data_IF_808405300713
#
_entry.id   IF_808405300713
#
_cell.length_a   1.000
_cell.length_b   1.000
_cell.length_c   1.000
_cell.angle_alpha   90.00
_cell.angle_beta   90.00
_cell.angle_gamma   90.00
#
_symmetry.space_group_name_H-M   'P 1'
#
loop_
_entity.id
_entity.type
_entity.pdbx_description
1 polymer ?
#
# COMPACT_ATOMS: atom_id res chain seq x y z
N UNK A 1 22.88 23.83 82.61
CA UNK A 1 21.99 24.66 82.46
C UNK A 1 21.67 25.50 80.71
N UNK A 2 21.18 24.65 79.93
CA UNK A 2 20.70 25.28 78.62
C UNK A 2 19.05 26.06 78.25
N UNK A 3 19.15 27.16 77.82
CA UNK A 3 17.89 27.67 77.71
C UNK A 3 16.93 27.67 75.98
N UNK A 4 16.10 27.38 76.54
CA UNK A 4 14.77 27.22 75.62
C UNK A 4 14.37 27.84 74.80
N UNK A 5 14.24 27.77 73.31
CA UNK A 5 13.62 27.88 72.09
C UNK A 5 12.53 27.25 71.61
N UNK A 6 11.16 28.15 71.77
CA UNK A 6 10.31 27.87 71.35
C UNK A 6 9.74 28.47 69.85
N UNK A 7 9.84 27.90 69.05
CA UNK A 7 9.15 28.66 67.36
C UNK A 7 8.16 28.33 67.47
N UNK A 8 7.05 28.95 67.21
CA UNK A 8 5.45 29.26 66.76
C UNK A 8 5.56 28.94 65.69
N UNK A 9 4.75 27.84 65.20
CA UNK A 9 4.19 28.18 63.71
C UNK A 9 2.87 28.90 63.55
N UNK A 10 3.03 29.63 62.93
CA UNK A 10 1.69 30.37 62.38
C UNK A 10 0.96 30.01 60.97
N UNK A 11 0.31 29.63 60.61
CA UNK A 11 -0.04 28.99 59.34
C UNK A 11 -0.95 30.47 59.06
N UNK A 12 -0.17 30.72 57.66
CA UNK A 12 -0.71 31.70 57.04
C UNK A 12 -1.63 31.58 55.95
N UNK A 13 -2.91 32.22 56.09
CA UNK A 13 -3.94 32.31 55.56
C UNK A 13 -4.32 32.93 54.63
N UNK A 14 -3.99 32.08 53.05
CA UNK A 14 -3.74 33.48 51.70
C UNK A 14 -5.45 34.08 51.80
N UNK A 15 -5.20 35.42 51.20
CA UNK A 15 -6.00 36.28 50.73
C UNK A 15 -6.72 35.90 49.27
N UNK A 16 -7.64 36.17 49.11
CA UNK A 16 -8.70 36.12 48.08
C UNK A 16 -8.10 36.41 47.08
N UNK A 17 -7.52 37.38 47.24
CA UNK A 17 -6.85 38.25 45.90
C UNK A 17 -5.72 37.73 45.80
N UNK A 18 -4.57 37.27 46.15
CA UNK A 18 -4.01 35.83 45.69
C UNK A 18 -4.54 34.50 45.07
N UNK A 19 -5.72 34.20 45.36
CA UNK A 19 -6.05 33.29 44.36
C UNK A 19 -6.28 33.64 43.27
N UNK A 20 -7.12 34.73 43.08
CA UNK A 20 -7.03 35.62 41.75
C UNK A 20 -6.04 35.66 40.93
N UNK A 21 -4.89 35.81 41.48
CA UNK A 21 -3.85 35.84 40.91
C UNK A 21 -2.97 34.92 40.31
N UNK A 22 -3.05 34.07 40.92
CA UNK A 22 -2.77 33.10 40.71
C UNK A 22 -2.91 31.93 39.98
N UNK A 23 -4.74 32.86 39.44
CA UNK A 23 -5.03 32.24 38.21
C UNK A 23 -5.22 32.89 37.22
N UNK A 24 -4.39 33.76 37.28
CA UNK A 24 -4.39 34.58 36.35
C UNK A 24 -2.80 34.63 35.37
N UNK A 25 -1.68 34.47 36.76
CA UNK A 25 0.28 33.83 36.84
C UNK A 25 -0.10 32.29 36.07
N UNK A 26 -1.00 31.47 35.96
CA UNK A 26 -1.83 30.11 35.51
C UNK A 26 -1.63 29.92 34.04
N UNK A 27 -2.78 31.17 33.83
CA UNK A 27 -3.38 31.43 32.47
C UNK A 27 -2.07 31.96 31.59
N UNK A 28 -1.10 32.77 32.23
CA UNK A 28 0.03 33.00 31.65
C UNK A 28 1.34 31.87 31.48
N UNK A 29 1.08 31.52 31.82
CA UNK A 29 2.51 29.86 32.21
C UNK A 29 2.08 29.12 30.74
N UNK A 30 0.91 29.44 30.53
CA UNK A 30 0.41 28.13 29.21
C UNK A 30 0.65 28.80 27.99
N UNK A 31 1.81 30.38 28.35
CA UNK A 31 1.99 30.70 26.89
C UNK A 31 2.92 30.14 26.45
N UNK A 32 3.70 29.38 26.59
CA UNK A 32 4.83 28.84 26.08
C UNK A 32 4.42 26.92 25.13
N UNK A 33 4.05 27.07 24.36
CA UNK A 33 4.16 25.93 23.42
C UNK A 33 3.59 26.19 22.11
N UNK A 34 3.70 27.28 21.30
CA UNK A 34 3.85 27.71 19.24
C UNK A 34 4.94 28.77 19.38
N UNK A 35 5.97 27.81 18.21
CA UNK A 35 6.88 28.66 17.54
C UNK A 35 6.45 29.98 17.44
N UNK A 36 7.32 30.79 18.04
CA UNK A 36 7.31 32.18 17.68
C UNK A 36 6.81 33.11 16.35
N UNK A 37 7.66 31.87 15.54
CA UNK A 37 7.09 32.29 13.45
C UNK A 37 5.43 31.98 13.88
N UNK A 38 4.91 31.02 14.52
CA UNK A 38 3.88 30.49 14.35
C UNK A 38 2.89 31.74 14.97
N UNK A 39 3.20 32.43 15.87
CA UNK A 39 2.28 33.39 16.72
C UNK A 39 2.52 34.84 15.80
N UNK A 40 3.85 34.96 15.24
CA UNK A 40 3.91 36.06 14.43
C UNK A 40 3.28 36.10 13.11
N UNK A 41 2.79 34.82 12.54
CA UNK A 41 1.98 34.65 11.17
C UNK A 41 0.45 35.03 11.88
N UNK A 42 0.32 34.42 12.76
CA UNK A 42 -1.07 34.43 13.34
C UNK A 42 -1.45 35.86 13.07
N UNK A 43 -0.47 36.85 13.65
CA UNK A 43 -1.04 37.65 14.19
C UNK A 43 -0.95 38.80 13.08
N UNK A 44 -0.25 38.22 11.98
CA UNK A 44 0.21 39.04 10.55
C UNK A 44 -1.30 38.53 9.52
N UNK A 45 -1.60 37.84 9.93
CA UNK A 45 -3.39 37.08 8.99
C UNK A 45 -4.46 37.74 10.20
N UNK A 46 -4.25 38.03 11.33
CA UNK A 46 -5.53 38.70 12.22
C UNK A 46 -5.55 40.02 11.86
N UNK A 47 -4.40 40.53 11.50
CA UNK A 47 -4.40 42.02 11.09
C UNK A 47 -5.13 42.29 10.05
N UNK A 48 -5.47 41.25 8.89
CA UNK A 48 -6.36 41.73 7.99
C UNK A 48 -7.86 41.72 7.81
N UNK A 49 -8.12 41.03 9.50
CA UNK A 49 -9.88 41.06 9.39
C UNK A 49 -10.48 42.17 10.32
N UNK A 50 -11.44 42.41 10.04
CA UNK A 50 -12.30 43.33 10.57
C UNK A 50 -12.25 43.68 12.53
N UNK A 51 -12.05 42.14 12.82
CA UNK A 51 -11.37 42.20 14.09
C UNK A 51 -10.22 41.60 14.57
N UNK A 52 -9.27 42.51 14.36
CA UNK A 52 -7.88 41.74 14.65
C UNK A 52 -7.45 40.59 16.07
N UNK A 53 -7.61 41.35 17.30
CA UNK A 53 -7.78 40.60 18.47
C UNK A 53 -8.51 39.51 19.11
N UNK A 54 -10.10 39.85 18.10
CA UNK A 54 -10.13 38.21 18.15
C UNK A 54 -10.32 37.59 17.63
N UNK A 55 -9.96 37.78 16.58
CA UNK A 55 -9.27 36.73 15.18
C UNK A 55 -7.80 36.09 15.79
N UNK A 56 -6.87 36.90 16.01
CA UNK A 56 -5.75 36.05 16.71
C UNK A 56 -6.06 35.38 17.70
N UNK A 57 -6.97 35.68 18.75
CA UNK A 57 -7.07 34.78 20.01
C UNK A 57 -7.68 33.41 19.94
N UNK A 58 -9.01 33.32 18.47
CA UNK A 58 -9.33 32.27 17.66
C UNK A 58 -8.13 31.22 16.57
N UNK A 59 -7.94 32.21 16.21
CA UNK A 59 -6.68 31.11 15.19
C UNK A 59 -5.44 30.62 16.34
N UNK A 60 -4.59 31.49 17.26
CA UNK A 60 -4.23 30.49 17.95
C UNK A 60 -4.48 29.39 19.04
N UNK A 61 -6.15 29.62 19.01
CA UNK A 61 -6.69 28.42 19.93
C UNK A 61 -6.98 27.47 19.30
N UNK A 62 -7.05 27.25 17.93
CA UNK A 62 -7.04 26.37 16.74
C UNK A 62 -6.02 25.76 16.40
N UNK A 63 -4.78 26.31 16.76
CA UNK A 63 -3.63 26.36 16.45
C UNK A 63 -3.21 24.64 17.87
N UNK A 64 -3.43 25.59 18.73
CA UNK A 64 -3.54 24.49 20.03
C UNK A 64 -3.99 23.35 20.23
N UNK A 65 -5.02 23.66 19.77
CA UNK A 65 -5.87 22.33 19.80
C UNK A 65 -5.68 21.50 18.40
N UNK A 66 -4.94 21.52 16.86
CA UNK A 66 -4.22 20.51 16.37
C UNK A 66 -3.11 20.38 16.83
N UNK A 67 -2.19 21.22 17.38
CA UNK A 67 -0.82 20.59 17.64
C UNK A 67 -0.90 19.43 18.71
N UNK A 68 -2.11 19.70 19.91
CA UNK A 68 -2.13 18.46 21.06
C UNK A 68 -2.79 17.07 19.94
N UNK A 69 -3.41 17.30 18.81
CA UNK A 69 -4.36 16.24 18.49
C UNK A 69 -2.82 15.44 17.25
N UNK A 70 -1.85 16.48 16.85
CA UNK A 70 -0.91 15.55 16.42
C UNK A 70 -0.02 15.18 16.42
N UNK A 71 -0.20 15.87 18.12
CA UNK A 71 1.53 15.33 18.87
C UNK A 71 1.15 13.91 19.18
N UNK A 72 0.02 13.48 19.81
CA UNK A 72 -0.87 12.80 20.46
C UNK A 72 -0.83 11.83 19.28
N UNK A 73 -1.29 11.73 17.90
CA UNK A 73 -1.07 10.85 16.50
C UNK A 73 0.12 10.35 16.78
N UNK A 74 1.29 11.26 16.71
CA UNK A 74 2.68 11.13 16.31
C UNK A 74 2.86 9.68 17.56
N UNK A 75 2.59 10.28 18.43
CA UNK A 75 3.17 9.11 20.08
C UNK A 75 2.26 8.07 19.33
N UNK A 76 1.06 8.11 19.26
CA UNK A 76 0.41 6.56 18.79
C UNK A 76 1.25 5.88 17.65
N UNK A 77 1.63 6.74 16.58
CA UNK A 77 2.09 6.14 15.62
C UNK A 77 3.77 5.23 15.60
N UNK A 78 4.32 6.15 16.27
CA UNK A 78 5.42 5.77 17.18
C UNK A 78 5.90 4.42 17.94
N UNK A 79 4.65 4.11 18.54
CA UNK A 79 4.32 3.41 19.66
C UNK A 79 3.77 2.39 18.52
N UNK A 80 3.03 2.62 18.00
CA UNK A 80 2.87 0.94 16.80
C UNK A 80 3.64 0.88 15.52
N UNK A 81 5.03 2.00 15.33
CA UNK A 81 5.48 1.64 14.60
C UNK A 81 6.61 0.77 15.54
N UNK A 82 6.94 1.06 16.61
CA UNK A 82 8.43 0.23 17.44
C UNK A 82 7.57 -0.79 17.62
N UNK A 83 6.30 -1.03 17.85
CA UNK A 83 5.74 -2.60 17.83
C UNK A 83 6.09 -3.70 16.67
N UNK A 84 6.08 -2.86 15.69
CA UNK A 84 5.74 -3.17 13.95
C UNK A 84 7.26 -3.59 14.04
N UNK A 85 8.41 -2.46 14.31
CA UNK A 85 10.40 -2.53 13.88
C UNK A 85 10.69 -4.13 15.21
N UNK A 86 10.01 -3.48 16.58
CA UNK A 86 10.23 -5.29 17.39
C UNK A 86 10.35 -6.36 17.03
N UNK A 87 9.19 -6.81 15.53
CA UNK A 87 8.84 -8.21 15.41
C UNK A 87 10.24 -8.54 14.36
N UNK A 88 10.36 -7.18 13.41
CA UNK A 88 11.17 -7.32 12.64
C UNK A 88 12.93 -7.34 12.86
N UNK A 89 13.15 -8.78 14.00
CA UNK A 89 14.95 -8.99 13.79
C UNK A 89 14.70 -10.06 13.02
N UNK A 90 15.78 -8.91 11.78
CA UNK A 90 16.27 -9.60 10.82
C UNK A 90 17.65 -10.64 11.45
N UNK A 91 17.44 -12.24 11.98
CA UNK A 91 19.59 -12.40 12.75
C UNK A 91 19.83 -12.33 11.42
N UNK A 92 21.04 -11.36 12.02
CA UNK A 92 22.46 -11.29 11.45
C UNK A 92 23.13 -12.67 11.42
N UNK A 93 23.33 -13.64 10.19
CA UNK A 93 23.60 -14.75 9.69
C UNK A 93 25.38 -14.18 9.57
N UNK A 94 25.74 -14.21 10.47
CA UNK A 94 27.21 -14.18 9.83
C UNK A 94 27.91 -15.47 8.93
N UNK A 95 27.94 -15.12 7.58
CA UNK A 95 28.13 -16.59 7.01
C UNK A 95 26.99 -16.68 6.06
N UNK A 96 26.57 -15.93 4.98
CA UNK A 96 26.13 -16.18 3.76
C UNK A 96 26.82 -15.50 2.45
N UNK A 97 27.38 -15.60 1.91
CA UNK A 97 27.95 -15.08 0.28
C UNK A 97 26.77 -14.64 -0.55
N UNK A 98 26.00 -13.30 -0.53
CA UNK A 98 24.79 -13.71 -1.23
C UNK A 98 25.25 -13.31 -2.44
N UNK A 99 24.82 -13.48 -3.67
CA UNK A 99 24.73 -13.29 -5.14
C UNK A 99 23.50 -11.81 -4.83
N UNK A 100 24.33 -11.01 -4.75
CA UNK A 100 23.40 -9.18 -4.87
C UNK A 100 22.86 -9.36 -6.12
N UNK A 101 21.28 -9.18 -6.32
CA UNK A 101 20.63 -9.24 -7.64
C UNK A 101 20.92 -7.22 -7.53
N UNK A 102 20.92 -7.26 -9.19
CA UNK A 102 21.79 -5.77 -9.52
C UNK A 102 20.66 -5.08 -9.43
N UNK A 103 21.12 -3.46 -8.96
CA UNK A 103 20.57 -2.72 -8.46
C UNK A 103 20.29 -2.04 -7.22
N UNK A 104 21.28 -1.69 -6.35
CA UNK A 104 21.65 -1.16 -5.19
C UNK A 104 22.51 -0.16 -5.68
N UNK A 105 22.14 1.47 -5.69
CA UNK A 105 22.36 2.44 -6.30
C UNK A 105 23.56 2.71 -4.63
N UNK A 106 24.89 2.42 -5.22
CA UNK A 106 26.07 2.75 -3.91
C UNK A 106 26.47 4.25 -4.88
N UNK A 107 26.22 5.00 -3.82
CA UNK A 107 26.86 6.48 -3.66
C UNK A 107 28.27 5.99 -3.28
N UNK A 108 29.03 6.39 -4.16
CA UNK A 108 30.30 6.65 -3.63
C UNK A 108 30.43 8.27 -3.44
N UNK A 109 30.89 8.45 -2.39
CA UNK A 109 30.88 10.17 -1.62
C UNK A 109 32.31 10.96 -2.30
N UNK A 110 33.24 9.59 -3.01
CA UNK A 110 34.28 10.33 -3.27
C UNK A 110 35.20 10.65 -4.53
N UNK A 111 33.68 11.11 -5.41
CA UNK A 111 33.59 11.96 -6.63
C UNK A 111 34.59 11.07 -7.62
N UNK A 112 34.88 10.56 -7.97
CA UNK A 112 36.27 10.00 -8.57
C UNK A 112 35.35 8.52 -9.36
N UNK A 113 35.41 9.01 -10.75
CA UNK A 113 34.44 7.68 -11.69
C UNK A 113 34.93 6.57 -11.83
N UNK A 114 34.63 5.79 -12.21
CA UNK A 114 34.72 4.57 -12.79
C UNK A 114 35.47 3.93 -13.58
N UNK A 115 36.89 3.36 -13.70
CA UNK A 115 37.37 2.65 -14.78
C UNK A 115 36.93 1.26 -15.09
N UNK A 116 35.84 1.08 -16.24
CA UNK A 116 36.03 -0.30 -16.11
C UNK A 116 37.46 -1.01 -17.02
N UNK A 117 38.00 -1.63 -16.04
CA UNK A 117 38.93 -2.50 -16.89
C UNK A 117 38.31 -3.95 -17.88
N UNK A 118 39.09 -4.54 -18.85
CA UNK A 118 38.60 -5.38 -19.46
C UNK A 118 38.33 -6.72 -19.06
N UNK A 119 37.35 -7.54 -19.28
CA UNK A 119 37.23 -8.39 -18.92
C UNK A 119 36.09 -9.65 -19.41
N UNK A 120 36.23 -10.31 -20.39
CA UNK A 120 35.62 -11.46 -20.71
C UNK A 120 33.65 -11.74 -20.91
N UNK A 121 33.44 -11.19 -22.00
CA UNK A 121 32.42 -11.39 -22.73
C UNK A 121 32.56 -11.23 -24.40
N UNK A 122 33.54 -11.35 -25.06
CA UNK A 122 33.89 -11.55 -26.22
C UNK A 122 33.58 -12.60 -27.01
N UNK A 123 33.20 -13.55 -26.84
CA UNK A 123 32.89 -14.53 -27.51
C UNK A 123 30.88 -14.94 -27.41
N UNK A 124 30.93 -14.33 -26.92
CA UNK A 124 29.11 -14.84 -27.31
C UNK A 124 28.56 -13.33 -28.12
N UNK A 125 29.41 -12.01 -28.70
CA UNK A 125 29.10 -11.22 -29.58
C UNK A 125 29.16 -11.35 -31.19
N UNK A 126 29.62 -12.52 -31.16
CA UNK A 126 30.03 -12.93 -33.07
C UNK A 126 28.54 -13.67 -33.63
N UNK A 127 27.34 -13.71 -32.57
CA UNK A 127 26.10 -14.69 -33.44
C UNK A 127 25.09 -13.59 -34.15
N UNK A 128 25.28 -12.52 -33.04
CA UNK A 128 24.31 -11.35 -32.89
C UNK A 128 24.61 -10.24 -34.38
N UNK A 129 25.61 -9.75 -34.76
CA UNK A 129 26.37 -9.11 -36.05
C UNK A 129 25.41 -9.37 -37.08
N UNK A 130 23.96 -9.56 -37.49
CA UNK A 130 23.20 -10.08 -38.84
C UNK A 130 22.03 -8.89 -38.28
N UNK A 131 22.75 -7.44 -38.35
CA UNK A 131 21.83 -6.67 -38.77
C UNK A 131 20.19 -6.34 -38.02
N UNK A 132 20.45 -5.83 -36.65
CA UNK A 132 19.19 -4.93 -36.14
C UNK A 132 19.21 -3.68 -36.75
N UNK A 133 18.29 -2.99 -37.92
CA UNK A 133 18.41 -1.82 -38.22
C UNK A 133 18.12 -0.84 -37.68
N UNK A 134 17.95 -0.50 -36.15
CA UNK A 134 17.38 0.30 -35.66
C UNK A 134 18.00 0.62 -34.61
N UNK A 135 19.31 -0.01 -34.54
CA UNK A 135 20.04 0.14 -32.71
C UNK A 135 21.03 1.77 -32.54
N UNK A 136 21.39 2.35 -33.68
CA UNK A 136 22.34 3.24 -33.54
C UNK A 136 21.78 5.12 -33.33
N UNK A 137 20.37 4.87 -33.68
CA UNK A 137 19.11 5.84 -33.35
C UNK A 137 18.72 5.91 -32.18
N UNK A 138 18.78 4.41 -31.35
CA UNK A 138 18.08 4.22 -29.91
C UNK A 138 19.10 5.02 -29.33
N UNK A 139 20.26 4.77 -29.26
CA UNK A 139 21.90 5.35 -28.48
C UNK A 139 21.99 6.53 -28.62
N UNK A 140 21.76 7.31 -30.08
CA UNK A 140 21.42 9.13 -30.10
C UNK A 140 20.89 9.55 -28.99
N UNK A 141 19.69 8.64 -29.09
CA UNK A 141 18.17 9.66 -28.10
C UNK A 141 18.53 9.08 -26.82
N UNK A 142 19.00 8.33 -25.85
CA UNK A 142 19.78 7.93 -24.73
C UNK A 142 20.03 9.32 -23.72
N UNK A 143 19.71 10.42 -23.79
CA UNK A 143 19.05 11.58 -23.31
C UNK A 143 19.51 11.65 -21.83
N UNK A 144 20.21 11.71 -21.11
CA UNK A 144 19.74 12.16 -19.56
C UNK A 144 17.77 12.78 -19.81
N UNK A 145 17.20 12.39 -18.69
CA UNK A 145 16.02 13.01 -19.04
C UNK A 145 15.65 14.12 -18.87
N UNK A 146 15.65 15.68 -19.91
CA UNK A 146 15.60 16.69 -19.79
C UNK A 146 14.48 17.41 -18.49
N UNK A 147 13.51 16.69 -17.94
CA UNK A 147 12.35 16.86 -17.80
C UNK A 147 11.41 15.75 -17.21
N UNK A 148 10.82 16.10 -15.75
CA UNK A 148 10.77 14.80 -14.78
C UNK A 148 9.15 14.40 -16.16
N UNK A 149 9.15 15.36 -16.21
CA UNK A 149 7.58 14.75 -17.90
C UNK A 149 8.41 13.83 -18.76
N UNK A 150 9.58 13.69 -18.90
CA UNK A 150 10.25 12.65 -19.88
C UNK A 150 11.08 11.76 -18.86
N UNK A 151 10.90 11.68 -17.82
CA UNK A 151 10.97 10.18 -16.91
C UNK A 151 9.68 9.58 -16.60
N UNK A 152 8.70 10.53 -16.37
CA UNK A 152 7.36 10.00 -16.64
C UNK A 152 6.97 9.06 -17.82
N UNK A 153 7.37 9.73 -19.35
CA UNK A 153 7.11 9.08 -20.37
C UNK A 153 7.44 7.77 -20.41
N UNK A 154 8.99 7.55 -20.31
CA UNK A 154 10.15 6.15 -20.02
C UNK A 154 9.30 5.76 -19.19
N UNK A 155 9.11 5.77 -18.01
CA UNK A 155 8.02 4.61 -17.18
C UNK A 155 7.16 4.23 -17.23
N UNK A 156 6.27 5.17 -17.85
CA UNK A 156 5.41 4.94 -18.66
C UNK A 156 5.16 3.77 -19.73
N UNK A 157 5.85 4.22 -20.69
CA UNK A 157 6.77 2.75 -21.55
C UNK A 157 7.17 1.97 -21.29
N UNK A 158 8.06 2.50 -20.10
CA UNK A 158 8.54 0.72 -19.09
C UNK A 158 7.53 0.17 -17.85
N UNK A 159 6.40 0.19 -18.47
CA UNK A 159 5.28 -0.40 -17.50
C UNK A 159 5.01 0.16 -16.27
N UNK A 160 6.28 1.23 -15.35
CA UNK A 160 6.86 1.46 -14.08
C UNK A 160 5.47 2.16 -13.70
N UNK A 161 5.23 3.01 -14.48
CA UNK A 161 3.74 3.96 -13.79
C UNK A 161 2.17 3.48 -14.26
N UNK A 162 1.06 3.18 -13.91
CA UNK A 162 -0.22 3.29 -14.14
C UNK A 162 -0.17 4.15 -16.07
N UNK A 163 -1.30 3.61 -16.63
CA UNK A 163 -1.80 4.46 -17.85
C UNK A 163 -2.53 5.32 -17.57
N UNK A 164 -3.18 6.05 -18.09
CA UNK A 164 -3.69 7.22 -17.83
C UNK A 164 -5.08 7.18 -19.02
N UNK A 165 -6.47 7.32 -19.11
CA UNK A 165 -7.01 7.26 -17.92
C UNK A 165 -6.99 6.31 -17.20
N UNK A 166 -6.90 6.10 -15.99
CA UNK A 166 -6.76 4.82 -15.12
C UNK A 166 -7.63 3.57 -15.53
N UNK A 167 -7.37 2.52 -16.01
CA UNK A 167 -8.44 1.21 -15.88
C UNK A 167 -8.22 0.32 -14.83
N UNK A 168 -9.27 0.04 -14.52
CA UNK A 168 -9.38 -1.11 -13.45
C UNK A 168 -9.31 -2.24 -13.97
N UNK A 169 -9.35 -2.38 -15.36
CA UNK A 169 -9.13 -4.10 -15.82
C UNK A 169 -7.91 -4.27 -16.57
N UNK A 170 -7.13 -3.06 -16.23
CA UNK A 170 -5.85 -3.48 -16.87
C UNK A 170 -5.09 -4.12 -16.42
N UNK A 171 -4.08 -5.19 -17.41
CA UNK A 171 -3.79 -6.50 -17.20
C UNK A 171 -4.64 -7.94 -16.97
N UNK A 172 -6.16 -7.36 -17.27
CA UNK A 172 -7.02 -8.73 -17.91
C UNK A 172 -7.51 -8.67 -18.60
N UNK A 173 -6.56 -8.56 -20.02
CA UNK A 173 -6.87 -8.71 -21.68
C UNK A 173 -7.52 -10.39 -21.86
N UNK A 174 -6.45 -10.99 -21.44
CA UNK A 174 -7.07 -12.61 -21.48
C UNK A 174 -8.49 -12.71 -21.61
N UNK A 175 -9.51 -12.05 -20.29
CA UNK A 175 -10.56 -12.53 -19.95
C UNK A 175 -11.33 -11.12 -20.86
N UNK A 176 -10.95 -9.72 -20.86
CA UNK A 176 -11.57 -8.69 -21.88
C UNK A 176 -11.51 -9.02 -23.26
N UNK A 177 -11.05 -10.51 -23.95
CA UNK A 177 -11.40 -11.02 -25.16
C UNK A 177 -12.30 -11.84 -25.21
N UNK A 178 -12.55 -12.55 -24.18
CA UNK A 178 -13.94 -13.80 -24.11
C UNK A 178 -15.34 -12.39 -23.80
N UNK A 179 -16.00 -13.13 -24.79
CA UNK A 179 -17.69 -12.33 -24.34
C UNK A 179 -18.44 -12.83 -23.49
N UNK A 180 -19.17 -12.28 -23.16
CA UNK A 180 -19.96 -12.53 -21.45
C UNK A 180 -20.80 -14.21 -21.99
N UNK A 181 -21.25 -14.39 -22.91
CA UNK A 181 -22.04 -15.26 -23.08
C UNK A 181 -21.13 -16.84 -22.97
N UNK A 182 -20.17 -16.59 -23.09
CA UNK A 182 -19.10 -17.79 -22.66
C UNK A 182 -18.72 -18.03 -20.91
N UNK A 183 -18.82 -16.78 -19.87
CA UNK A 183 -18.94 -17.24 -18.88
C UNK A 183 -20.42 -17.10 -18.70
N UNK A 184 -21.40 -16.94 -18.94
CA UNK A 184 -23.13 -17.75 -18.41
C UNK A 184 -23.55 -18.74 -18.76
N UNK A 185 -23.90 -18.92 -20.13
CA UNK A 185 -23.69 -20.30 -21.28
C UNK A 185 -22.92 -21.44 -20.90
N UNK A 186 -22.65 -22.12 -20.34
CA UNK A 186 -21.53 -23.19 -20.29
C UNK A 186 -22.71 -24.71 -20.16
N UNK A 187 -23.66 -24.18 -20.22
CA UNK A 187 -24.97 -25.61 -20.49
C UNK A 187 -24.40 -26.14 -21.68
N UNK A 188 -23.57 -25.86 -22.94
CA UNK A 188 -23.37 -26.57 -23.89
C UNK A 188 -22.35 -27.07 -23.59
N UNK A 189 -21.53 -27.32 -22.46
CA UNK A 189 -20.55 -28.08 -22.26
C UNK A 189 -21.23 -29.49 -21.44
N UNK A 190 -22.41 -29.27 -21.11
CA UNK A 190 -22.99 -30.58 -20.59
C UNK A 190 -23.57 -31.27 -21.08
N UNK A 191 -24.00 -30.81 -22.56
CA UNK A 191 -24.42 -32.20 -23.58
C UNK A 191 -23.30 -33.01 -23.59
N UNK A 192 -21.98 -32.50 -23.44
CA UNK A 192 -20.53 -33.20 -24.10
C UNK A 192 -20.20 -34.25 -22.87
N UNK A 193 -21.10 -35.58 -22.38
CA UNK A 193 -20.62 -36.46 -21.74
C UNK A 193 -21.37 -37.00 -20.61
N UNK A 194 -22.61 -36.09 -20.38
CA UNK A 194 -23.52 -36.26 -19.21
C UNK A 194 -24.74 -36.52 -20.00
N UNK A 195 -25.34 -37.31 -19.14
CA UNK A 195 -27.43 -37.61 -19.38
C UNK A 195 -27.70 -36.88 -19.37
N UNK A 196 -28.63 -36.95 -20.72
CA UNK A 196 -30.01 -35.45 -20.93
C UNK A 196 -30.75 -35.59 -20.09
N UNK A 197 -31.07 -36.26 -18.80
CA UNK A 197 -32.20 -36.86 -18.03
C UNK A 197 -31.51 -37.46 -16.55
N UNK A 198 -31.99 -36.84 -15.26
CA UNK A 198 -31.29 -37.35 -14.22
C UNK A 198 -31.07 -36.78 -12.98
N UNK A 199 -31.05 -37.22 -11.98
CA UNK A 199 -30.26 -36.68 -11.11
C UNK A 199 -28.99 -36.05 -10.78
N UNK A 200 -28.21 -36.78 -11.89
CA UNK A 200 -26.88 -36.14 -12.55
C UNK A 200 -26.73 -34.95 -13.01
N UNK A 201 -27.67 -35.01 -14.09
CA UNK A 201 -28.06 -33.65 -14.86
C UNK A 201 -28.58 -32.43 -14.20
N UNK A 202 -29.42 -32.77 -13.10
CA UNK A 202 -29.61 -31.41 -12.23
C UNK A 202 -28.78 -31.08 -11.32
N UNK A 203 -28.08 -32.07 -10.84
CA UNK A 203 -26.92 -31.47 -10.12
C UNK A 203 -25.48 -30.85 -10.51
N UNK A 204 -25.55 -31.32 -11.99
CA UNK A 204 -24.50 -30.40 -13.24
C UNK A 204 -25.35 -28.86 -13.87
N UNK A 205 -26.98 -29.12 -13.34
CA UNK A 205 -27.23 -28.03 -13.33
C UNK A 205 -27.05 -26.56 -12.74
N UNK A 206 -27.05 -27.64 -11.67
CA UNK A 206 -26.91 -26.23 -10.37
C UNK A 206 -25.48 -25.79 -10.52
N UNK A 207 -24.69 -26.87 -11.26
CA UNK A 207 -23.03 -26.42 -10.56
C UNK A 207 -22.94 -25.43 -11.91
N UNK A 208 -23.32 -25.48 -12.98
CA UNK A 208 -23.52 -24.65 -14.11
C UNK A 208 -23.90 -23.41 -13.54
N UNK A 209 -24.98 -23.69 -13.08
CA UNK A 209 -25.83 -22.15 -12.45
C UNK A 209 -24.96 -21.66 -11.06
N UNK A 210 -24.49 -22.52 -10.61
CA UNK A 210 -23.04 -21.41 -9.75
C UNK A 210 -21.75 -20.92 -10.39
N UNK A 211 -21.31 -21.51 -11.16
CA UNK A 211 -20.60 -21.15 -12.14
C UNK A 211 -20.29 -19.47 -13.10
N UNK A 212 -21.46 -19.87 -13.33
CA UNK A 212 -22.00 -18.83 -14.12
C UNK A 212 -22.86 -16.94 -13.55
N UNK A 213 -22.59 -17.34 -11.90
CA UNK A 213 -22.66 -16.21 -11.42
C UNK A 213 -21.36 -15.88 -10.96
N UNK A 214 -20.28 -16.75 -10.94
CA UNK A 214 -19.03 -16.66 -10.31
C UNK A 214 -18.35 -15.15 -11.16
N UNK A 215 -18.03 -14.11 -10.62
CA UNK A 215 -17.33 -13.23 -11.31
C UNK A 215 -15.66 -13.44 -10.94
N UNK A 216 -14.95 -14.30 -10.32
CA UNK A 216 -13.91 -13.92 -9.86
C UNK A 216 -12.79 -15.45 -10.76
N UNK A 217 -14.04 -16.54 -11.39
CA UNK A 217 -13.50 -17.73 -11.99
C UNK A 217 -13.30 -16.95 -13.89
N UNK A 218 -12.11 -17.52 -14.68
CA UNK A 218 -12.13 -17.45 -15.78
C UNK A 218 -12.35 -17.99 -16.56
N UNK A 219 -13.08 -18.21 -17.49
CA UNK A 219 -14.07 -19.18 -18.54
C UNK A 219 -12.80 -20.81 -18.37
N UNK A 220 -11.74 -20.51 -18.73
CA UNK A 220 -10.98 -21.80 -18.82
C UNK A 220 -10.91 -22.68 -17.46
N UNK A 221 -10.96 -22.02 -16.25
CA UNK A 221 -11.10 -22.42 -14.74
C UNK A 221 -12.41 -22.90 -14.78
N UNK A 222 -13.51 -22.48 -15.42
CA UNK A 222 -14.84 -23.34 -15.21
C UNK A 222 -15.22 -24.42 -16.09
N UNK A 223 -14.11 -24.60 -17.51
CA UNK A 223 -14.66 -25.70 -18.41
C UNK A 223 -13.84 -26.91 -17.83
N UNK A 224 -12.13 -26.54 -17.17
CA UNK A 224 -11.49 -27.65 -16.22
C UNK A 224 -12.45 -28.14 -15.05
N UNK A 225 -13.27 -27.22 -14.61
CA UNK A 225 -14.10 -27.84 -13.55
C UNK A 225 -15.29 -28.74 -13.92
N UNK A 226 -15.75 -28.37 -15.49
CA UNK A 226 -17.00 -28.93 -15.96
C UNK A 226 -15.99 -30.68 -15.98
N UNK A 227 -14.92 -30.41 -16.80
CA UNK A 227 -14.78 -31.41 -17.14
C UNK A 227 -13.82 -32.80 -16.27
N UNK A 228 -13.57 -31.66 -14.97
CA UNK A 228 -13.07 -32.72 -13.96
C UNK A 228 -14.26 -33.83 -13.32
N UNK A 229 -15.29 -32.88 -12.97
CA UNK A 229 -16.59 -34.10 -12.94
C UNK A 229 -16.85 -34.81 -14.23
N UNK A 230 -16.75 -34.66 -15.40
CA UNK A 230 -16.98 -35.75 -16.41
C UNK A 230 -15.91 -36.96 -15.79
N UNK A 231 -14.74 -36.90 -15.40
CA UNK A 231 -13.88 -37.66 -15.13
C UNK A 231 -14.23 -38.44 -13.93
N UNK A 232 -15.05 -38.04 -13.10
CA UNK A 232 -15.77 -38.24 -11.63
C UNK A 232 -16.30 -39.16 -11.53
N UNK A 233 -17.07 -38.98 -12.55
CA UNK A 233 -18.60 -39.79 -13.32
C UNK A 233 -18.02 -40.64 -13.65
N UNK A 234 -17.05 -40.73 -14.34
CA UNK A 234 -16.63 -41.95 -15.13
C UNK A 234 -16.06 -43.18 -14.25
N UNK A 235 -15.49 -42.56 -13.15
CA UNK A 235 -14.54 -43.12 -12.60
C UNK A 235 -15.69 -43.96 -11.21
N UNK A 236 -16.36 -43.43 -11.26
CA UNK A 236 -17.18 -43.48 -10.24
C UNK A 236 -19.34 -44.18 -10.55
N UNK A 237 -18.89 -44.92 -11.99
CA UNK A 237 -19.93 -45.38 -12.74
C UNK A 237 -20.37 -46.49 -12.07
N UNK A 238 -19.78 -47.42 -11.34
CA UNK A 238 -20.31 -48.25 -10.58
C UNK A 238 -20.66 -48.22 -9.45
N UNK A 239 -20.35 -47.01 -8.69
CA UNK A 239 -21.31 -46.54 -7.41
C UNK A 239 -23.43 -46.12 -7.99
N UNK A 240 -22.83 -45.59 -9.32
CA UNK A 240 -23.87 -45.07 -9.88
C UNK A 240 -24.91 -46.44 -10.07
N UNK A 241 -24.32 -47.27 -10.89
CA UNK A 241 -25.25 -48.45 -11.07
C UNK A 241 -26.05 -49.19 -9.95
N UNK A 242 -25.27 -49.26 -8.98
CA UNK A 242 -25.53 -49.77 -7.74
C UNK A 242 -26.64 -48.83 -7.06
N UNK A 243 -26.56 -47.43 -7.37
CA UNK A 243 -27.62 -46.35 -6.77
C UNK A 243 -29.29 -46.79 -6.92
N UNK A 244 -28.72 -46.58 -8.64
CA UNK A 244 -29.73 -47.27 -9.93
C UNK A 244 -30.57 -49.01 -9.62
N UNK A 245 -29.87 -49.33 -9.13
CA UNK A 245 -30.42 -51.22 -8.83
C UNK A 245 -31.41 -50.49 -7.54
N UNK A 246 -30.73 -49.52 -6.52
CA UNK A 246 -31.64 -49.63 -5.58
C UNK A 246 -32.75 -48.70 -5.49
N UNK A 247 -33.05 -48.26 -6.53
CA UNK A 247 -34.40 -47.68 -6.64
C UNK A 247 -35.32 -48.23 -8.17
N UNK A 248 -35.19 -49.39 -8.62
CA UNK A 248 -35.65 -50.33 -9.18
C UNK A 248 -36.47 -51.87 -8.50
#
# INVERSE_FOLDING_TARGET
MPTNQQASKRAVMESTTSMFQRATEKASTDSEELNPALVAAASAAASTLPNPHQAESELLRQLRKRKAMSDAQKKANAESLGVIIADMKVGKRAGRQSSSPAGQILFDDDGRGFTADKGITAELASVHRRCDPLNPLTLSTNQMPLSGFEEMIQWTKEDKLWAYPINNEAGLEEEASVPFHEHIFLEKHLEEGFPDKGPVRHFMELVVGGLSRNPYLSVQHKKEHIAWFREYFHQKEDVLKEADNFLN
#
